data_IF_112862932781
#
_entry.id   IF_112862932781
#
_cell.length_a   1.000
_cell.length_b   1.000
_cell.length_c   1.000
_cell.angle_alpha   90.00
_cell.angle_beta   90.00
_cell.angle_gamma   90.00
#
_symmetry.space_group_name_H-M   'P 1'
#
loop_
_entity.id
_entity.type
_entity.pdbx_description
1 polymer ?
#
# COMPACT_ATOMS: atom_id res chain seq x y z
N UNK A 1 -5.08 17.37 -2.53
CA UNK A 1 -5.13 16.10 -2.40
C UNK A 1 -4.38 15.94 -1.34
N UNK A 2 -4.24 14.92 0.05
CA UNK A 2 -3.35 14.54 0.73
C UNK A 2 -3.28 13.51 -0.49
N UNK A 3 -2.10 12.66 -1.03
CA UNK A 3 -1.74 11.65 -1.67
C UNK A 3 -2.12 10.27 -0.59
N UNK A 4 -3.52 9.66 -1.61
CA UNK A 4 -3.29 8.73 -0.91
C UNK A 4 -1.91 7.77 -0.50
N UNK A 5 -1.51 7.61 0.33
CA UNK A 5 -0.32 6.31 0.68
C UNK A 5 -0.72 4.98 0.53
N UNK A 6 0.46 4.26 -0.02
CA UNK A 6 0.99 3.40 0.28
C UNK A 6 0.36 2.52 1.35
N UNK A 7 0.73 3.30 2.58
CA UNK A 7 0.71 3.15 3.95
C UNK A 7 -0.42 2.63 4.39
N UNK A 8 -1.40 3.59 3.70
CA UNK A 8 -3.14 2.85 4.40
C UNK A 8 -3.13 1.60 4.38
N UNK A 9 -2.58 0.75 2.87
CA UNK A 9 -3.25 -0.47 2.63
C UNK A 9 -2.36 -1.77 3.47
N UNK A 10 -0.84 -0.84 4.28
CA UNK A 10 -0.42 -1.80 4.70
C UNK A 10 -0.89 -1.77 6.21
N UNK A 11 -1.36 -0.62 6.76
CA UNK A 11 -1.49 -0.46 8.08
C UNK A 11 -3.05 -0.88 8.16
N UNK A 12 -4.28 -0.86 7.42
CA UNK A 12 -5.11 -2.13 7.55
C UNK A 12 -4.88 -3.57 7.13
N UNK A 13 -3.98 -3.78 6.46
CA UNK A 13 -3.45 -5.35 6.65
C UNK A 13 -2.76 -5.62 7.90
N UNK A 14 -1.98 -5.14 8.31
CA UNK A 14 -1.29 -5.06 9.94
C UNK A 14 -2.13 -4.93 11.20
N UNK A 15 -3.17 -4.46 11.05
CA UNK A 15 -3.99 -3.90 12.03
C UNK A 15 -5.31 -5.32 13.07
N UNK A 16 -4.61 -6.63 12.67
CA UNK A 16 -5.01 -7.65 13.05
C UNK A 16 -6.59 -8.14 13.51
N UNK A 17 -7.10 -7.36 12.01
CA UNK A 17 -8.43 -7.89 12.20
C UNK A 17 -8.29 -8.95 11.30
N UNK A 18 -9.42 -9.79 11.24
CA UNK A 18 -10.15 -10.29 9.82
C UNK A 18 -10.64 -9.59 8.68
N UNK A 19 -10.13 -9.14 7.54
CA UNK A 19 -10.84 -8.22 7.12
C UNK A 19 -10.49 -8.36 5.43
N UNK A 20 -11.30 -7.99 4.57
CA UNK A 20 -11.19 -8.28 3.03
C UNK A 20 -11.28 -7.04 2.44
N UNK A 21 -10.34 -6.58 1.53
CA UNK A 21 -10.24 -5.08 1.13
C UNK A 21 -10.78 -5.71 -0.70
N UNK A 22 -11.72 -5.01 -1.46
CA UNK A 22 -12.17 -4.81 -2.85
C UNK A 22 -11.89 -3.18 -3.32
N UNK A 23 -10.92 -3.48 -4.56
CA UNK A 23 -10.43 -2.05 -4.82
C UNK A 23 -11.14 -2.31 -6.68
N UNK A 24 -12.22 -1.92 -6.94
CA UNK A 24 -12.61 -1.97 -8.00
C UNK A 24 -13.04 -0.51 -8.95
N UNK A 25 -11.91 -1.02 -10.14
CA UNK A 25 -11.73 0.61 -10.96
C UNK A 25 -12.17 -0.02 -12.55
N UNK A 26 -13.11 0.81 -12.85
CA UNK A 26 -13.27 0.77 -13.87
C UNK A 26 -13.14 1.91 -15.15
N UNK A 27 -12.01 1.85 -16.12
CA UNK A 27 -11.79 2.93 -17.22
C UNK A 27 -13.05 3.83 -17.90
N UNK A 28 -13.36 5.19 -17.33
CA UNK A 28 -13.65 5.94 -18.45
C UNK A 28 -13.46 6.07 -20.33
N UNK A 29 -13.95 6.08 -21.18
CA UNK A 29 -13.17 6.48 -21.88
C UNK A 29 -12.79 8.00 -22.01
N UNK A 30 -12.22 8.20 -23.60
CA UNK A 30 -10.86 9.21 -23.37
C UNK A 30 -12.54 10.41 -23.65
N UNK A 31 -13.56 10.75 -24.00
CA UNK A 31 -14.58 11.37 -23.99
C UNK A 31 -15.75 11.47 -22.68
N UNK A 32 -15.35 10.70 -22.28
CA UNK A 32 -16.35 10.51 -21.04
C UNK A 32 -15.27 11.40 -19.80
N UNK A 33 -13.85 11.05 -19.86
CA UNK A 33 -12.98 11.19 -18.86
C UNK A 33 -12.70 13.09 -19.37
N UNK A 34 -12.93 13.86 -20.63
CA UNK A 34 -12.69 14.75 -20.59
C UNK A 34 -14.42 15.20 -20.57
N UNK A 35 -15.02 15.18 -20.49
CA UNK A 35 -16.67 15.57 -20.45
C UNK A 35 -16.41 15.23 -18.40
N UNK A 36 -16.32 14.77 -17.78
CA UNK A 36 -16.11 14.40 -16.32
C UNK A 36 -15.29 15.80 -15.71
N UNK A 37 -13.95 15.74 -16.10
CA UNK A 37 -12.85 16.88 -15.99
C UNK A 37 -13.63 18.33 -16.24
N UNK A 38 -14.33 18.25 -17.52
CA UNK A 38 -14.62 19.75 -17.79
C UNK A 38 -16.08 20.26 -16.52
N UNK A 39 -17.09 19.12 -16.68
CA UNK A 39 -17.91 19.26 -15.45
C UNK A 39 -17.50 19.42 -13.93
N UNK A 40 -16.45 19.19 -13.58
CA UNK A 40 -16.01 19.14 -11.72
C UNK A 40 -15.07 20.86 -12.38
N UNK A 41 -14.43 20.75 -13.20
CA UNK A 41 -13.91 22.29 -13.43
C UNK A 41 -15.04 23.71 -13.38
N UNK A 42 -16.25 23.62 -14.34
CA UNK A 42 -17.35 24.24 -14.30
C UNK A 42 -17.83 24.08 -12.64
N UNK A 43 -17.82 23.55 -11.68
CA UNK A 43 -18.64 23.24 -10.88
C UNK A 43 -17.58 23.96 -9.63
N UNK A 44 -16.08 23.52 -9.86
CA UNK A 44 -15.37 24.72 -8.84
C UNK A 44 -15.26 26.00 -9.81
N UNK A 45 -15.73 26.26 -10.66
CA UNK A 45 -15.64 27.56 -11.25
C UNK A 45 -16.47 28.15 -10.81
N UNK A 46 -18.05 27.91 -10.20
CA UNK A 46 -19.14 28.33 -10.13
C UNK A 46 -19.02 28.52 -8.73
N UNK A 47 -18.43 27.53 -7.98
CA UNK A 47 -18.08 28.07 -6.36
C UNK A 47 -17.67 28.70 -5.91
N UNK A 48 -16.17 29.11 -6.92
CA UNK A 48 -15.35 30.49 -6.69
C UNK A 48 -16.35 31.53 -7.11
N UNK A 49 -17.07 31.69 -8.21
CA UNK A 49 -18.02 32.91 -8.21
C UNK A 49 -18.83 32.99 -7.38
N UNK A 50 -19.38 31.93 -7.02
CA UNK A 50 -20.84 32.41 -5.19
C UNK A 50 -19.60 32.64 -4.30
N UNK A 51 -18.28 32.43 -4.12
CA UNK A 51 -17.55 32.95 -3.09
C UNK A 51 -17.35 34.54 -3.17
N UNK A 52 -16.92 34.95 -4.22
CA UNK A 52 -16.68 36.32 -4.97
C UNK A 52 -17.95 37.57 -4.82
N UNK A 53 -18.99 36.28 -5.10
CA UNK A 53 -20.34 37.34 -4.85
C UNK A 53 -20.91 37.78 -3.60
N UNK A 54 -20.27 36.64 -2.56
CA UNK A 54 -20.59 36.74 -0.87
C UNK A 54 -19.44 37.63 -0.39
N UNK A 55 -18.62 37.51 -1.08
CA UNK A 55 -17.27 39.12 -0.65
C UNK A 55 -17.68 40.54 -1.11
N UNK A 56 -18.23 40.04 -2.03
CA UNK A 56 -18.24 41.59 -2.41
C UNK A 56 -19.87 42.11 -2.07
N UNK A 57 -20.67 41.26 -1.44
CA UNK A 57 -22.04 41.68 -0.71
C UNK A 57 -21.29 41.97 0.86
N UNK A 58 -20.42 41.37 1.24
CA UNK A 58 -19.91 42.00 2.76
C UNK A 58 -18.40 43.13 2.71
N UNK A 59 -18.48 43.12 1.65
CA UNK A 59 -17.61 44.63 1.51
C UNK A 59 -15.89 44.08 1.19
N UNK A 60 -16.27 42.84 1.25
CA UNK A 60 -14.50 42.49 1.13
C UNK A 60 -14.30 43.06 -0.78
N UNK A 61 -12.68 42.53 -1.16
CA UNK A 61 -12.54 42.17 -2.45
C UNK A 61 -13.03 41.61 -3.04
N UNK A 62 -13.22 40.99 -4.50
CA UNK A 62 -13.92 40.27 -5.28
C UNK A 62 -12.74 39.23 -5.36
N UNK A 63 -11.61 39.57 -5.19
CA UNK A 63 -10.31 38.78 -5.34
C UNK A 63 -10.28 38.03 -3.90
N UNK A 64 -11.13 38.00 -2.97
CA UNK A 64 -11.56 36.67 -1.85
C UNK A 64 -11.99 35.59 -2.03
N UNK A 65 -10.82 34.32 -2.38
CA UNK A 65 -11.17 33.31 -2.72
C UNK A 65 -10.95 32.57 -1.46
N UNK A 66 -11.48 31.71 -0.95
CA UNK A 66 -11.46 30.91 0.13
C UNK A 66 -10.34 29.69 -0.16
N UNK A 67 -8.89 29.93 0.57
CA UNK A 67 -7.92 28.93 0.32
C UNK A 67 -8.08 27.74 -0.31
N UNK A 68 -9.23 26.86 0.36
CA UNK A 68 -9.86 25.47 -0.20
C UNK A 68 -9.97 25.73 -1.22
N UNK A 69 -10.88 26.49 -2.04
CA UNK A 69 -11.35 26.64 -3.23
C UNK A 69 -10.26 26.91 -4.38
N UNK A 70 -9.04 27.83 -4.31
CA UNK A 70 -7.95 27.98 -4.70
C UNK A 70 -7.10 26.85 -4.93
N UNK A 71 -7.16 25.99 -3.75
CA UNK A 71 -6.36 24.68 -3.49
C UNK A 71 -6.92 23.83 -4.57
N UNK A 72 -8.24 23.75 -4.79
CA UNK A 72 -8.79 22.59 -5.22
C UNK A 72 -8.93 22.70 -7.03
N UNK A 73 -8.49 23.83 -7.37
CA UNK A 73 -8.89 24.59 -8.60
C UNK A 73 -7.23 24.09 -9.18
N UNK A 74 -6.37 24.05 -8.12
CA UNK A 74 -4.68 24.21 -8.60
C UNK A 74 -4.63 22.73 -8.98
N UNK A 75 -5.11 21.41 -7.81
CA UNK A 75 -5.20 20.91 -8.42
C UNK A 75 -5.93 20.32 -9.66
N UNK A 76 -7.07 20.28 -9.55
CA UNK A 76 -8.06 20.26 -10.38
C UNK A 76 -7.02 20.53 -12.09
N UNK A 77 -6.74 21.27 -12.26
CA UNK A 77 -5.46 22.10 -13.46
C UNK A 77 -4.40 21.16 -13.79
N UNK A 78 -3.92 20.73 -12.78
CA UNK A 78 -2.94 19.78 -12.42
C UNK A 78 -3.14 18.36 -13.43
N UNK A 79 -4.31 18.53 -12.89
CA UNK A 79 -4.76 16.33 -13.39
C UNK A 79 -5.43 16.85 -14.37
N UNK A 80 -5.79 17.85 -15.17
CA UNK A 80 -6.87 18.18 -16.44
C UNK A 80 -5.23 18.40 -17.42
N UNK A 81 -3.97 18.95 -17.30
CA UNK A 81 -2.82 18.90 -17.73
C UNK A 81 -2.22 17.76 -17.67
N UNK A 82 -2.15 17.04 -17.01
CA UNK A 82 -1.42 15.34 -16.73
C UNK A 82 -2.40 14.97 -17.94
N UNK A 83 -3.54 14.69 -17.55
CA UNK A 83 -4.36 13.74 -18.37
C UNK A 83 -4.17 13.77 -19.78
N UNK A 84 -3.99 15.38 -20.20
CA UNK A 84 -3.91 15.79 -21.44
C UNK A 84 -2.15 15.36 -22.09
N UNK A 85 -1.13 15.60 -21.29
CA UNK A 85 0.42 15.51 -21.91
C UNK A 85 0.50 13.80 -22.20
N UNK A 86 0.09 13.03 -21.01
CA UNK A 86 0.28 11.45 -20.99
C UNK A 86 -1.51 10.93 -21.44
N UNK A 87 -2.23 11.32 -22.02
CA UNK A 87 -3.30 10.82 -22.46
C UNK A 87 -3.77 9.90 -21.14
N UNK A 88 -3.43 10.00 -20.24
CA UNK A 88 -3.90 8.52 -19.38
C UNK A 88 -5.19 8.82 -19.41
N UNK A 89 -6.00 7.35 -18.23
CA UNK A 89 -7.05 7.72 -18.18
C UNK A 89 -7.66 8.09 -16.42
N UNK A 90 -9.22 8.36 -16.58
CA UNK A 90 -9.70 8.41 -15.24
C UNK A 90 -10.33 7.13 -15.59
N UNK A 91 -10.51 6.60 -13.78
CA UNK A 91 -10.97 5.61 -13.19
C UNK A 91 -12.00 5.98 -12.73
N UNK A 92 -13.39 5.02 -13.24
CA UNK A 92 -14.45 5.11 -11.57
C UNK A 92 -14.04 4.12 -10.64
N UNK A 93 -13.91 4.56 -9.22
CA UNK A 93 -13.02 3.90 -8.21
C UNK A 93 -13.97 3.51 -7.09
N UNK A 94 -14.11 2.31 -6.40
CA UNK A 94 -15.08 2.26 -5.16
C UNK A 94 -14.40 1.34 -4.45
N UNK A 95 -13.76 1.69 -3.02
CA UNK A 95 -13.35 0.98 -1.93
C UNK A 95 -14.19 0.33 -0.73
N UNK A 96 -14.20 -0.94 -1.04
CA UNK A 96 -15.08 -1.81 -0.24
C UNK A 96 -14.14 -2.57 0.93
N UNK A 97 -14.42 -2.43 2.10
CA UNK A 97 -13.69 -3.16 3.24
C UNK A 97 -14.70 -4.12 4.04
N UNK A 98 -14.74 -4.93 3.83
CA UNK A 98 -15.20 -6.09 4.97
C UNK A 98 -14.96 -6.90 5.96
N UNK A 99 -15.37 -6.72 7.07
CA UNK A 99 -14.36 -7.22 8.16
C UNK A 99 -15.88 -7.69 9.41
N UNK A 100 -15.48 -8.86 9.87
CA UNK A 100 -16.35 -9.41 10.77
C UNK A 100 -15.76 -9.23 12.53
N UNK A 101 -17.04 -9.93 12.66
CA UNK A 101 -16.78 -10.26 14.84
C UNK A 101 -17.26 -11.14 14.91
N UNK A 102 -17.22 -12.04 16.24
CA UNK A 102 -17.83 -12.73 16.76
C UNK A 102 -18.91 -12.59 17.72
N UNK A 103 -18.91 -11.04 18.23
CA UNK A 103 -19.88 -10.62 18.62
C UNK A 103 -19.62 -8.64 17.39
N UNK A 104 -21.45 -8.16 17.91
CA UNK A 104 -21.62 -7.32 18.01
C UNK A 104 -20.51 -6.32 18.64
N UNK A 105 -20.67 -5.94 19.64
CA UNK A 105 -19.37 -5.07 20.39
C UNK A 105 -17.79 -5.21 19.53
N UNK A 106 -17.40 -6.96 19.16
CA UNK A 106 -16.43 -6.51 18.57
C UNK A 106 -15.89 -6.36 17.17
N UNK A 107 -17.25 -6.06 16.96
CA UNK A 107 -17.67 -5.99 14.91
C UNK A 107 -17.01 -4.72 15.28
N UNK A 108 -18.40 -3.52 16.33
CA UNK A 108 -18.47 -1.81 16.33
C UNK A 108 -16.54 -2.00 16.71
N UNK A 109 -16.23 -2.66 17.48
CA UNK A 109 -14.81 -2.26 17.68
C UNK A 109 -13.80 -1.92 16.33
N UNK A 110 -13.84 -3.13 16.06
CA UNK A 110 -12.99 -3.22 14.58
C UNK A 110 -13.67 -2.58 13.49
N UNK A 111 -14.79 -1.98 13.40
CA UNK A 111 -14.94 -0.64 12.88
C UNK A 111 -14.49 0.50 12.99
N UNK A 112 -14.37 0.65 14.39
CA UNK A 112 -13.68 1.80 14.49
C UNK A 112 -11.95 2.14 14.62
N UNK A 113 -11.38 0.70 14.80
CA UNK A 113 -10.69 0.59 14.52
C UNK A 113 -9.90 0.93 12.85
N UNK A 114 -10.88 0.46 11.78
CA UNK A 114 -10.54 0.74 10.44
C UNK A 114 -11.01 2.33 9.99
N UNK A 115 -11.82 3.13 10.70
CA UNK A 115 -12.04 4.41 10.89
C UNK A 115 -10.82 5.19 11.03
N UNK A 116 -10.08 4.89 12.28
CA UNK A 116 -9.53 5.39 12.89
C UNK A 116 -8.16 5.29 12.02
N UNK A 117 -8.06 4.05 11.27
CA UNK A 117 -6.58 4.10 10.25
C UNK A 117 -7.21 5.17 9.24
N UNK A 118 -8.26 4.79 8.51
CA UNK A 118 -8.60 5.72 7.66
C UNK A 118 -8.72 7.53 7.59
N UNK A 119 -8.90 7.64 8.84
CA UNK A 119 -8.71 9.36 9.52
C UNK A 119 -7.31 9.70 9.02
N UNK A 120 -6.74 8.33 9.59
CA UNK A 120 -4.85 9.37 10.03
C UNK A 120 -4.31 9.17 8.60
N UNK A 121 -4.84 8.81 7.27
CA UNK A 121 -4.58 8.97 5.73
C UNK A 121 -5.25 9.62 4.99
N UNK A 122 -6.30 10.27 6.41
CA UNK A 122 -7.09 11.06 5.03
C UNK A 122 -8.35 10.43 4.43
N UNK A 123 -8.88 9.34 4.64
CA UNK A 123 -10.02 8.31 3.84
C UNK A 123 -10.79 8.13 4.83
N UNK A 124 -11.81 8.49 4.91
CA UNK A 124 -13.45 8.38 5.43
C UNK A 124 -13.88 7.14 4.71
N UNK A 125 -13.88 6.03 5.77
CA UNK A 125 -14.70 5.20 5.53
C UNK A 125 -16.25 4.61 6.52
N UNK A 126 -17.17 4.92 5.57
CA UNK A 126 -18.63 4.59 5.89
C UNK A 126 -19.29 3.45 5.87
N UNK A 127 -19.77 3.24 7.07
CA UNK A 127 -20.30 1.97 7.06
C UNK A 127 -22.01 1.88 6.39
N UNK A 128 -22.09 0.99 5.53
CA UNK A 128 -23.05 0.71 4.19
C UNK A 128 -24.26 0.24 5.34
N UNK A 129 -25.54 1.34 5.31
CA UNK A 129 -26.75 0.80 5.82
C UNK A 129 -27.74 0.29 4.75
N UNK A 130 -28.10 -0.74 5.03
CA UNK A 130 -29.30 -1.58 4.31
C UNK A 130 -28.83 -1.81 2.70
N UNK A 131 -27.19 -1.74 2.77
CA UNK A 131 -26.72 -2.51 1.10
C UNK A 131 -25.45 -3.45 1.20
N UNK A 132 -25.80 -4.16 2.93
CA UNK A 132 -24.21 -5.21 2.96
C UNK A 132 -24.59 -6.89 2.12
N UNK A 133 -25.89 -6.94 1.47
CA UNK A 133 -25.94 -7.79 0.70
C UNK A 133 -25.45 -7.51 -0.40
N UNK A 134 -25.59 -6.47 -1.28
CA UNK A 134 -25.07 -5.90 -2.18
C UNK A 134 -23.20 -5.52 -2.53
N UNK A 135 -23.06 -5.43 -1.26
CA UNK A 135 -21.48 -5.47 -1.08
C UNK A 135 -20.83 -6.14 -0.49
N UNK A 136 -21.61 -7.43 -0.22
CA UNK A 136 -21.10 -8.97 -0.12
C UNK A 136 -20.94 -9.23 -1.59
N UNK A 137 -21.67 -9.00 -2.18
CA UNK A 137 -21.75 -9.52 -3.29
C UNK A 137 -20.87 -8.98 -4.64
N UNK A 138 -20.38 -7.60 -3.90
CA UNK A 138 -19.63 -7.03 -5.01
C UNK A 138 -17.94 -6.98 -4.54
N UNK A 139 -17.62 -7.49 -3.12
CA UNK A 139 -16.62 -8.12 -2.66
C UNK A 139 -16.39 -8.93 -3.19
N UNK A 140 -17.05 -10.12 -3.97
CA UNK A 140 -16.97 -11.58 -4.60
C UNK A 140 -15.41 -11.22 -5.97
N UNK A 141 -14.45 -12.01 -5.88
CA UNK A 141 -13.93 -12.02 -7.17
C UNK A 141 -14.71 -12.12 -8.82
N UNK A 142 -15.90 -11.27 -9.13
CA UNK A 142 -16.87 -11.87 -10.05
C UNK A 142 -16.63 -10.02 -11.17
N UNK A 143 -15.78 -9.63 -10.76
CA UNK A 143 -15.13 -7.93 -11.44
C UNK A 143 -16.77 -7.12 -11.84
N UNK A 144 -17.77 -7.27 -10.89
CA UNK A 144 -19.37 -6.58 -10.77
C UNK A 144 -19.62 -5.46 -9.52
N UNK A 145 -19.51 -4.63 -9.21
CA UNK A 145 -20.27 -3.71 -8.51
C UNK A 145 -21.92 -3.89 -8.50
N UNK A 146 -22.61 -4.70 -7.68
CA UNK A 146 -23.90 -4.75 -7.24
C UNK A 146 -24.40 -3.85 -6.42
N UNK A 147 -23.76 -2.55 -5.87
CA UNK A 147 -24.08 -1.28 -4.82
C UNK A 147 -24.57 -0.33 -5.20
N UNK A 148 -25.68 0.04 -5.16
CA UNK A 148 -26.22 1.60 -5.33
C UNK A 148 -25.43 2.67 -5.16
N UNK A 149 -24.56 2.38 -4.58
CA UNK A 149 -23.88 3.35 -3.29
C UNK A 149 -22.44 3.79 -4.44
N UNK A 150 -22.50 3.29 -6.11
CA UNK A 150 -21.84 4.30 -6.61
C UNK A 150 -21.68 5.26 -7.17
N UNK A 151 -22.70 6.07 -6.72
CA UNK A 151 -22.77 7.67 -7.50
C UNK A 151 -22.43 8.48 -5.94
N UNK A 152 -22.62 7.75 -5.03
CA UNK A 152 -22.14 8.17 -3.54
C UNK A 152 -20.78 8.08 -3.09
N UNK A 153 -20.53 6.80 -2.96
CA UNK A 153 -18.53 6.38 -2.52
C UNK A 153 -17.75 6.49 -3.86
N UNK A 154 -18.32 6.42 -5.08
CA UNK A 154 -17.53 6.45 -6.20
C UNK A 154 -16.65 7.65 -6.13
N UNK A 155 -14.97 7.12 -6.24
CA UNK A 155 -14.02 7.84 -6.54
C UNK A 155 -13.77 8.21 -8.26
N UNK A 156 -13.24 9.25 -8.43
CA UNK A 156 -13.19 8.92 -9.53
C UNK A 156 -11.47 9.21 -9.50
N UNK A 157 -10.23 8.47 -9.97
CA UNK A 157 -9.04 8.24 -9.54
C UNK A 157 -8.26 8.18 -11.37
N UNK A 158 -7.10 9.13 -11.25
CA UNK A 158 -6.16 8.74 -12.66
C UNK A 158 -5.10 7.36 -12.28
N UNK A 159 -4.53 6.87 -13.20
CA UNK A 159 -3.25 5.92 -13.17
C UNK A 159 -2.69 5.90 -11.99
N UNK A 160 -1.62 7.34 -11.76
CA UNK A 160 -0.75 6.91 -10.90
C UNK A 160 -1.79 7.31 -9.46
N UNK A 161 -2.57 7.31 -8.97
CA UNK A 161 -3.25 7.31 -7.88
C UNK A 161 -4.25 5.66 -7.72
N UNK A 162 -4.63 5.09 -8.62
CA UNK A 162 -4.82 3.82 -8.56
C UNK A 162 -3.56 2.54 -8.18
N UNK A 163 -2.46 3.38 -8.98
CA UNK A 163 -1.22 2.07 -8.81
C UNK A 163 -0.74 2.20 -7.39
N UNK A 164 -0.56 3.19 -6.77
CA UNK A 164 -0.29 3.76 -5.43
C UNK A 164 -1.06 2.89 -4.51
N UNK A 165 -2.22 2.34 -4.96
CA UNK A 165 -3.02 1.74 -3.88
C UNK A 165 -2.73 -0.14 -4.29
N UNK A 166 -1.97 0.00 -4.98
CA UNK A 166 -1.64 -1.37 -5.27
C UNK A 166 -1.04 -1.91 -3.80
N UNK A 167 -1.21 -3.43 -3.21
CA UNK A 167 -0.88 -3.70 -1.32
C UNK A 167 0.24 -4.28 -2.23
N UNK A 168 1.03 -4.06 -2.82
CA UNK A 168 2.43 -4.93 -2.99
C UNK A 168 3.22 -4.00 -2.53
N UNK A 169 3.54 -3.65 -1.28
CA UNK A 169 4.43 -2.96 -0.28
C UNK A 169 5.44 -3.46 0.64
N UNK A 170 5.52 -4.02 0.56
CA UNK A 170 6.42 -5.09 1.41
C UNK A 170 7.48 -6.97 -0.10
N UNK A 171 8.61 -6.87 0.35
CA UNK A 171 8.99 -8.07 -0.49
C UNK A 171 9.16 -8.33 0.67
N UNK A 172 8.92 -9.41 0.91
CA UNK A 172 9.41 -10.93 1.43
C UNK A 172 10.09 -11.85 0.96
N UNK A 173 11.02 -12.34 1.36
CA UNK A 173 11.58 -13.47 0.78
C UNK A 173 11.13 -14.91 2.39
N UNK A 174 10.65 -15.40 1.64
CA UNK A 174 10.57 -17.23 2.66
C UNK A 174 10.58 -18.20 2.02
N UNK A 175 11.66 -18.72 1.67
CA UNK A 175 11.90 -20.05 1.07
C UNK A 175 11.35 -21.31 1.59
N UNK A 176 10.51 -22.21 1.18
CA UNK A 176 10.60 -23.20 2.04
C UNK A 176 11.72 -23.94 2.25
N UNK A 177 12.38 -24.37 3.49
CA UNK A 177 13.37 -24.63 3.74
C UNK A 177 14.20 -23.85 3.86
N UNK A 178 13.89 -22.56 3.42
CA UNK A 178 14.94 -21.45 3.74
C UNK A 178 15.95 -21.37 5.38
N UNK A 179 17.15 -21.02 5.28
CA UNK A 179 17.75 -20.46 6.37
C UNK A 179 17.51 -19.31 7.01
N UNK A 180 17.11 -19.14 8.22
CA UNK A 180 16.81 -17.74 9.20
C UNK A 180 18.16 -16.94 8.71
N UNK A 181 17.70 -15.80 8.31
CA UNK A 181 18.38 -14.39 8.35
C UNK A 181 18.56 -13.47 9.23
N UNK A 182 17.05 -13.19 9.52
CA UNK A 182 16.61 -11.98 10.04
C UNK A 182 14.50 -11.78 10.14
N UNK A 183 14.60 -10.49 10.81
CA UNK A 183 13.39 -10.04 10.55
C UNK A 183 13.28 -9.13 9.57
N UNK A 184 12.47 -9.08 8.57
CA UNK A 184 11.91 -7.70 7.70
C UNK A 184 11.52 -6.74 8.51
N UNK A 185 12.39 -5.47 7.93
CA UNK A 185 11.82 -4.11 9.00
C UNK A 185 10.95 -3.14 8.86
N UNK A 186 10.05 -3.96 7.88
CA UNK A 186 8.79 -3.25 7.33
C UNK A 186 7.58 -4.53 7.33
N UNK A 187 7.94 -5.33 7.38
CA UNK A 187 6.43 -6.52 7.40
C UNK A 187 6.54 -6.88 8.41
N UNK A 188 7.65 -7.45 9.01
CA UNK A 188 8.19 -7.57 10.48
C UNK A 188 7.76 -9.42 10.69
N UNK A 189 7.85 -9.78 8.91
CA UNK A 189 7.99 -11.12 8.83
C UNK A 189 9.38 -11.38 9.22
N UNK A 190 9.36 -13.39 9.03
CA UNK A 190 10.49 -13.91 9.13
C UNK A 190 11.04 -14.10 7.56
N UNK A 191 12.33 -13.50 7.93
CA UNK A 191 13.44 -13.71 6.60
C UNK A 191 14.15 -15.37 6.11
N UNK A 192 13.57 -15.72 5.40
CA UNK A 192 14.22 -17.35 5.25
C UNK A 192 14.81 -17.68 3.95
N UNK A 193 15.95 -17.73 3.44
CA UNK A 193 16.69 -18.01 2.07
C UNK A 193 17.04 -19.27 2.55
N UNK A 194 16.82 -19.81 1.16
CA UNK A 194 16.98 -21.05 0.38
C UNK A 194 18.42 -20.70 -0.30
N UNK A 195 19.60 -20.76 -0.45
CA UNK A 195 20.70 -20.31 -1.23
C UNK A 195 20.97 -21.55 -2.59
N UNK A 196 19.96 -23.10 -2.24
CA UNK A 196 19.91 -23.73 -3.18
C UNK A 196 18.62 -23.82 -3.92
N UNK A 197 18.04 -23.17 -3.93
CA UNK A 197 16.87 -22.78 -4.38
C UNK A 197 16.82 -22.39 -5.80
N UNK A 198 16.45 -23.61 -6.98
CA UNK A 198 16.28 -23.77 -8.38
C UNK A 198 15.70 -22.14 -9.17
N UNK A 199 15.30 -21.63 -8.09
CA UNK A 199 14.94 -19.80 -8.73
C UNK A 199 16.08 -19.17 -8.30
N UNK A 200 17.45 -19.42 -8.05
CA UNK A 200 18.65 -18.77 -7.71
C UNK A 200 19.52 -18.81 -8.92
N UNK A 201 20.26 -18.35 -9.09
CA UNK A 201 20.79 -18.76 -10.73
C UNK A 201 22.35 -18.83 -10.12
N UNK A 202 22.71 -18.72 -8.84
CA UNK A 202 23.50 -19.31 -8.34
C UNK A 202 23.28 -19.10 -6.84
N UNK A 203 24.66 -19.95 -5.56
CA UNK A 203 24.65 -20.05 -4.38
C UNK A 203 25.87 -18.90 -4.07
N UNK A 204 26.38 -18.36 -5.05
CA UNK A 204 27.53 -17.52 -4.46
C UNK A 204 27.15 -16.07 -3.10
N UNK A 205 27.84 -15.94 -2.31
CA UNK A 205 27.71 -14.38 -1.48
C UNK A 205 28.46 -13.72 -1.23
N UNK A 206 28.76 -12.67 -0.95
CA UNK A 206 29.66 -11.84 -0.30
C UNK A 206 29.64 -11.30 0.58
N UNK A 207 29.92 -11.14 2.21
CA UNK A 207 29.67 -10.46 2.53
C UNK A 207 31.04 -9.31 2.78
N UNK A 208 30.35 -8.36 3.29
CA UNK A 208 31.16 -6.93 2.87
C UNK A 208 31.19 -6.47 4.27
N UNK A 209 32.03 -5.22 4.63
CA UNK A 209 31.63 -4.15 6.19
C UNK A 209 33.28 -3.81 6.42
N UNK A 210 32.71 -2.77 7.47
CA UNK A 210 34.15 -2.30 7.96
C UNK A 210 34.53 -2.80 8.78
N UNK A 211 36.43 -2.58 9.27
CA UNK A 211 36.55 -3.50 10.46
C UNK A 211 35.70 -3.85 11.32
N UNK A 212 35.89 -4.45 12.51
CA UNK A 212 34.75 -4.79 13.90
C UNK A 212 33.28 -4.57 13.79
N UNK A 213 32.53 -4.87 12.33
CA UNK A 213 31.50 -4.50 11.90
C UNK A 213 30.76 -6.12 11.79
N UNK A 214 31.22 -7.10 12.53
CA UNK A 214 31.29 -8.52 12.85
C UNK A 214 30.88 -9.19 11.76
N UNK A 215 31.65 -9.21 10.91
CA UNK A 215 31.93 -10.09 9.55
C UNK A 215 32.25 -11.65 9.66
N UNK A 216 33.15 -11.20 10.24
CA UNK A 216 33.78 -12.78 10.86
C UNK A 216 32.51 -13.87 11.63
N UNK A 217 32.50 -13.14 12.69
CA UNK A 217 30.67 -13.62 13.06
C UNK A 217 29.87 -14.01 12.19
N UNK A 218 29.09 -12.95 11.50
CA UNK A 218 28.12 -13.41 10.50
C UNK A 218 29.01 -14.79 9.65
N UNK A 219 30.00 -14.89 9.27
CA UNK A 219 30.76 -15.85 8.40
C UNK A 219 30.83 -17.20 9.27
N UNK A 220 30.83 -17.00 10.25
CA UNK A 220 30.61 -18.42 11.55
C UNK A 220 29.10 -18.99 11.75
N UNK A 221 28.58 -17.80 11.85
CA UNK A 221 26.84 -17.88 12.51
C UNK A 221 26.39 -18.67 10.65
N UNK A 222 27.01 -18.67 9.28
CA UNK A 222 26.24 -18.98 8.22
C UNK A 222 26.75 -20.25 8.63
N UNK A 223 28.22 -20.59 8.47
CA UNK A 223 28.56 -21.98 8.51
C UNK A 223 27.62 -22.94 9.29
N UNK A 224 27.66 -22.79 10.88
CA UNK A 224 26.91 -23.20 11.89
C UNK A 224 25.34 -23.52 10.87
N UNK A 225 25.09 -22.94 10.81
CA UNK A 225 23.38 -22.89 10.95
C UNK A 225 23.68 -23.64 9.35
N UNK A 226 24.13 -23.30 8.42
CA UNK A 226 24.53 -24.39 7.22
C UNK A 226 24.30 -25.93 7.22
N UNK A 227 25.39 -26.44 8.51
CA UNK A 227 25.60 -27.57 8.59
C UNK A 227 24.84 -28.11 10.01
N UNK A 228 24.16 -27.29 10.90
CA UNK A 228 22.98 -27.89 11.40
C UNK A 228 22.00 -28.11 10.71
N UNK A 229 21.52 -27.03 9.37
CA UNK A 229 20.20 -27.59 8.45
C UNK A 229 21.08 -28.60 7.45
N UNK A 230 21.57 -28.81 7.42
CA UNK A 230 22.26 -30.02 6.61
C UNK A 230 23.47 -30.97 6.66
N UNK A 231 23.47 -31.78 8.02
CA UNK A 231 24.63 -32.52 8.62
C UNK A 231 25.63 -33.31 7.49
N UNK A 232 25.28 -33.59 6.17
CA UNK A 232 26.20 -34.42 5.19
C UNK A 232 26.72 -33.45 4.13
N UNK A 233 26.89 -32.19 4.43
CA UNK A 233 27.60 -30.91 4.18
C UNK A 233 28.76 -30.85 4.56
N UNK A 234 29.78 -31.03 4.28
CA UNK A 234 31.11 -30.50 3.89
C UNK A 234 31.62 -28.85 3.90
N UNK A 235 32.16 -28.23 4.51
CA UNK A 235 32.73 -27.10 4.09
C UNK A 235 34.38 -27.13 4.55
N UNK A 236 34.85 -26.49 3.27
CA UNK A 236 35.94 -25.85 3.43
C UNK A 236 36.27 -24.37 3.90
N UNK A 237 37.07 -24.26 4.95
CA UNK A 237 37.41 -23.33 5.10
C UNK A 237 39.01 -22.21 4.54
N UNK A 238 39.00 -21.54 3.76
CA UNK A 238 40.60 -21.49 3.95
C UNK A 238 40.61 -19.25 4.24
N UNK A 239 40.89 -19.39 5.27
CA UNK A 239 41.51 -18.05 6.12
C UNK A 239 43.15 -17.90 6.18
N UNK A 240 43.47 -16.59 5.62
CA UNK A 240 45.24 -16.11 6.39
C UNK A 240 45.24 -16.07 7.76
N UNK A 241 43.91 -15.65 8.41
CA UNK A 241 44.01 -16.31 10.18
C UNK A 241 43.38 -16.97 10.94
N UNK A 242 44.29 -17.50 11.80
CA UNK A 242 43.70 -18.79 12.16
C UNK A 242 42.55 -18.13 13.51
N UNK A 243 41.35 -17.44 12.70
CA UNK A 243 40.28 -17.10 13.30
C UNK A 243 39.03 -18.17 13.36
N UNK A 244 39.17 -19.20 12.63
CA UNK A 244 38.57 -20.16 12.81
C UNK A 244 38.65 -21.56 12.68
N UNK A 245 39.90 -21.72 14.05
CA UNK A 245 39.98 -23.06 14.71
C UNK A 245 39.25 -23.43 15.60
N UNK A 246 38.79 -23.09 16.41
CA UNK A 246 38.12 -22.83 17.45
C UNK A 246 36.51 -23.36 17.12
N UNK A 247 36.36 -23.02 15.58
CA UNK A 247 34.91 -23.28 15.46
C UNK A 247 34.92 -24.71 15.00
N UNK A 248 36.16 -25.18 14.21
CA UNK A 248 36.67 -26.50 13.10
C UNK A 248 36.41 -27.80 14.96
N UNK A 249 36.91 -27.59 15.71
CA UNK A 249 37.09 -28.24 16.84
C UNK A 249 35.93 -28.32 17.44
N UNK A 250 34.88 -26.99 17.28
CA UNK A 250 33.82 -27.25 17.52
C UNK A 250 32.73 -28.70 16.95
N UNK A 251 33.08 -28.38 15.32
CA UNK A 251 32.11 -28.72 14.79
C UNK A 251 32.66 -30.68 14.26
N UNK A 252 33.71 -30.76 14.71
CA UNK A 252 34.12 -32.18 14.60
C UNK A 252 33.91 -32.93 15.69
#
# INVERSE_FOLDING_TARGET
PMELSDNLFKDLAECGQELVITIQAQPYSIIETNKRLRAQATSVESEIIKQQKIAVKEGYSPDFIGRTSKEAQGDLDEVIDFVRETGDKQFSSIFLVYLTGKTIEQRDENIRVIKAIGEKYGAIFSSLGYLQEEALNSILPIGMNFTDCEKTFQRDLITPNLSINSPFTTVDINHKKGKFYGINLFSNNIIAINRRDPSMDNSNGIITGLSGSGKSMTAKYEIITTLLKNPQDEVIILSPDNEYDELTTLLD
#
